data_IF_815567693159
#
_entry.id   IF_815567693159
#
_cell.length_a   1.000
_cell.length_b   1.000
_cell.length_c   1.000
_cell.angle_alpha   90.00
_cell.angle_beta   90.00
_cell.angle_gamma   90.00
#
_symmetry.space_group_name_H-M   'P 1'
#
loop_
_entity.id
_entity.type
_entity.pdbx_description
1 polymer ?
#
# COMPACT_ATOMS: atom_id res chain seq x y z
N UNK A 1 -22.20 20.94 -15.31
CA UNK A 1 -22.90 20.20 -14.96
C UNK A 1 -22.45 19.77 -13.62
N UNK A 2 -23.23 20.13 -12.49
CA UNK A 2 -22.86 19.27 -11.20
C UNK A 2 -23.06 17.63 -11.05
N UNK A 3 -22.33 16.81 -10.85
CA UNK A 3 -22.27 15.27 -11.24
C UNK A 3 -23.06 15.04 -9.99
N UNK A 4 -24.26 14.58 -9.87
CA UNK A 4 -25.28 14.02 -9.02
C UNK A 4 -24.53 12.81 -7.95
N UNK A 5 -24.10 13.03 -7.63
CA UNK A 5 -24.00 11.39 -6.63
C UNK A 5 -25.02 10.79 -6.19
N UNK A 6 -24.29 9.38 -7.08
CA UNK A 6 -24.90 8.21 -7.29
C UNK A 6 -25.39 7.60 -5.92
N UNK A 7 -26.46 7.43 -5.40
CA UNK A 7 -26.79 6.48 -4.16
C UNK A 7 -26.43 4.57 -4.68
N UNK A 8 -26.41 4.16 -4.30
CA UNK A 8 -26.25 2.57 -5.23
C UNK A 8 -26.57 2.02 -3.58
N UNK A 9 -27.70 1.02 -3.98
CA UNK A 9 -28.45 0.04 -2.89
C UNK A 9 -27.57 -1.17 -3.44
N UNK A 10 -26.85 -1.63 -2.62
CA UNK A 10 -26.59 -3.41 -2.71
C UNK A 10 -27.15 -4.31 -1.58
N UNK A 11 -27.56 -5.05 -2.25
CA UNK A 11 -27.89 -6.41 -1.26
C UNK A 11 -26.59 -7.16 -0.71
N UNK A 12 -26.14 -7.39 0.22
CA UNK A 12 -25.09 -8.00 1.02
C UNK A 12 -25.72 -8.92 1.75
N UNK A 13 -24.61 -10.31 1.87
CA UNK A 13 -25.01 -11.48 3.12
C UNK A 13 -24.54 -10.49 3.85
N UNK A 14 -25.00 -10.87 5.54
CA UNK A 14 -24.84 -10.67 6.88
C UNK A 14 -24.08 -10.79 7.48
N UNK A 15 -22.96 -11.58 7.10
CA UNK A 15 -21.86 -11.98 7.54
C UNK A 15 -20.64 -10.98 7.30
N UNK A 16 -21.02 -10.49 5.57
CA UNK A 16 -20.29 -9.38 4.69
C UNK A 16 -20.32 -8.10 5.58
N UNK A 17 -21.30 -7.68 5.46
CA UNK A 17 -22.03 -6.36 6.25
C UNK A 17 -21.08 -6.54 7.79
N UNK A 18 -21.37 -7.34 8.77
CA UNK A 18 -20.97 -7.64 10.00
C UNK A 18 -18.93 -7.27 10.02
N UNK A 19 -18.12 -8.04 8.80
CA UNK A 19 -17.03 -7.78 8.02
C UNK A 19 -16.49 -6.58 8.24
N UNK A 20 -17.72 -5.80 7.24
CA UNK A 20 -16.97 -4.27 6.75
C UNK A 20 -16.95 -3.42 8.25
N UNK A 21 -18.23 -3.81 8.99
CA UNK A 21 -18.55 -3.14 10.08
C UNK A 21 -17.58 -2.72 11.25
N UNK A 22 -16.68 -4.05 11.38
CA UNK A 22 -15.72 -4.28 12.17
C UNK A 22 -14.31 -3.23 11.26
N UNK A 23 -14.02 -3.90 10.04
CA UNK A 23 -13.35 -3.11 9.60
C UNK A 23 -13.36 -1.51 9.34
N UNK A 24 -14.46 -0.86 9.28
CA UNK A 24 -14.67 0.29 9.57
C UNK A 24 -14.43 0.82 10.88
N UNK A 25 -14.55 0.17 11.92
CA UNK A 25 -14.55 0.89 13.57
C UNK A 25 -12.80 0.18 13.69
N UNK A 26 -12.25 -0.87 12.77
CA UNK A 26 -10.88 -0.35 12.99
C UNK A 26 -9.82 0.83 12.66
N UNK A 27 -10.61 0.45 11.16
CA UNK A 27 -9.70 1.85 10.32
C UNK A 27 -10.48 3.41 11.11
N UNK A 28 -11.13 3.23 12.04
CA UNK A 28 -11.76 5.10 12.31
C UNK A 28 -12.85 5.57 11.25
N UNK A 29 -13.39 4.83 10.15
CA UNK A 29 -14.63 5.09 9.10
C UNK A 29 -15.40 4.94 9.01
N UNK A 30 -16.26 5.68 8.63
CA UNK A 30 -17.80 5.60 8.41
C UNK A 30 -17.91 3.61 7.53
N UNK A 31 -18.98 3.33 7.81
CA UNK A 31 -19.06 1.96 6.59
C UNK A 31 -19.10 2.16 5.30
N UNK A 32 -19.82 3.40 5.33
CA UNK A 32 -19.87 3.82 3.85
C UNK A 32 -18.35 4.47 3.31
N UNK A 33 -17.54 5.16 3.99
CA UNK A 33 -16.51 5.48 3.62
C UNK A 33 -15.09 3.99 3.33
N UNK A 34 -15.57 3.22 4.56
CA UNK A 34 -14.57 1.82 3.98
C UNK A 34 -15.11 1.49 2.87
N UNK A 35 -16.35 1.12 2.71
CA UNK A 35 -17.01 0.66 1.87
C UNK A 35 -16.59 1.20 0.47
N UNK A 36 -16.35 2.04 0.35
CA UNK A 36 -15.41 3.21 -0.88
C UNK A 36 -13.99 2.50 -1.02
N UNK A 37 -13.63 2.37 0.24
CA UNK A 37 -12.07 2.22 0.07
C UNK A 37 -11.74 0.98 -0.14
N UNK A 38 -12.55 -0.36 -0.06
CA UNK A 38 -12.41 -1.63 -0.30
C UNK A 38 -12.76 -1.57 -1.76
N UNK A 39 -13.63 -1.18 -2.27
CA UNK A 39 -14.27 -1.13 -3.36
C UNK A 39 -12.90 -0.66 -4.65
N UNK A 40 -12.37 0.71 -4.14
CA UNK A 40 -11.60 1.25 -4.87
C UNK A 40 -10.25 0.42 -5.11
N UNK A 41 -10.21 0.02 -3.48
CA UNK A 41 -8.47 -1.20 -3.76
C UNK A 41 -8.57 -2.39 -4.72
N UNK A 42 -10.17 -2.71 -4.75
CA UNK A 42 -10.55 -3.61 -5.23
C UNK A 42 -10.08 -3.87 -6.59
N UNK A 43 -11.21 -2.97 -7.12
CA UNK A 43 -10.66 -2.50 -8.56
C UNK A 43 -9.03 -2.18 -8.96
N UNK A 44 -8.33 -1.43 -8.12
CA UNK A 44 -7.29 -1.03 -8.24
C UNK A 44 -6.29 -1.86 -8.44
N UNK A 45 -6.19 -3.22 -7.29
CA UNK A 45 -5.65 -4.16 -7.41
C UNK A 45 -6.36 -5.53 -8.51
N UNK A 46 -7.04 -5.89 -8.98
CA UNK A 46 -7.30 -5.51 -10.38
C UNK A 46 -6.74 -5.48 -11.69
N UNK A 47 -6.20 -4.14 -11.50
CA UNK A 47 -5.56 -3.38 -12.71
C UNK A 47 -4.19 -3.66 -12.74
N UNK A 48 -3.60 -3.80 -11.18
CA UNK A 48 -2.05 -3.98 -11.25
C UNK A 48 -1.92 -6.13 -11.35
N UNK A 49 -3.04 -6.82 -11.09
CA UNK A 49 -2.93 -7.70 -11.52
C UNK A 49 -3.21 -8.37 -12.66
N UNK A 50 -4.12 -7.69 -13.36
CA UNK A 50 -4.15 -7.43 -14.83
C UNK A 50 -3.04 -7.26 -15.92
N UNK A 51 -2.41 -5.86 -15.49
CA UNK A 51 -1.14 -5.46 -16.03
C UNK A 51 -0.34 -5.94 -15.83
N UNK A 52 0.24 -6.53 -14.64
CA UNK A 52 1.41 -6.96 -14.07
C UNK A 52 1.48 -8.62 -14.30
N UNK A 53 0.20 -9.34 -13.88
CA UNK A 53 0.34 -10.69 -14.09
C UNK A 53 -0.68 -11.07 -15.11
N UNK A 54 -1.36 -10.79 -15.95
CA UNK A 54 -2.25 -11.00 -16.71
C UNK A 54 -1.80 -11.42 -17.84
N UNK A 55 -0.27 -10.95 -18.47
CA UNK A 55 0.01 -12.46 -19.29
C UNK A 55 1.18 -13.62 -18.63
N UNK A 56 0.85 -13.39 -17.32
CA UNK A 56 1.04 -14.64 -16.25
C UNK A 56 -0.08 -15.54 -16.25
N UNK A 57 -1.04 -15.17 -16.31
CA UNK A 57 -2.53 -15.88 -16.09
C UNK A 57 -2.54 -16.77 -17.27
N UNK A 58 -2.00 -17.17 -18.03
CA UNK A 58 -2.11 -18.37 -18.68
C UNK A 58 -2.31 -19.40 -17.97
N UNK A 59 -3.46 -20.15 -18.22
CA UNK A 59 -3.22 -21.02 -17.22
C UNK A 59 -2.28 -21.73 -16.18
N UNK A 60 -2.13 -21.34 -15.44
CA UNK A 60 -1.00 -22.01 -14.33
C UNK A 60 -1.83 -23.05 -14.01
N UNK A 61 -1.93 -24.56 -14.86
CA UNK A 61 -1.83 -25.22 -13.99
C UNK A 61 -0.78 -25.70 -12.65
N UNK A 62 -0.82 -24.98 -11.54
CA UNK A 62 0.14 -25.22 -10.44
C UNK A 62 -0.50 -26.67 -10.14
N UNK A 63 0.30 -27.30 -10.47
CA UNK A 63 0.74 -28.95 -10.40
C UNK A 63 0.13 -29.22 -8.74
N UNK A 64 -0.59 -29.84 -8.77
CA UNK A 64 -0.93 -30.33 -6.76
C UNK A 64 0.56 -30.58 -5.98
N UNK A 65 1.84 -30.85 -6.94
CA UNK A 65 2.80 -31.02 -6.35
C UNK A 65 4.09 -29.62 -6.21
N UNK A 66 3.13 -28.52 -6.15
CA UNK A 66 4.18 -27.11 -5.34
C UNK A 66 4.21 -27.70 -3.82
N UNK A 67 4.10 -28.77 -3.74
CA UNK A 67 4.54 -29.55 -2.19
C UNK A 67 5.63 -29.92 -1.18
N UNK A 68 6.97 -29.64 -2.84
CA UNK A 68 8.37 -29.85 -2.04
C UNK A 68 8.52 -28.44 -1.29
N UNK A 69 8.60 -28.91 0.30
CA UNK A 69 8.87 -27.40 1.13
C UNK A 69 10.32 -26.65 0.77
N UNK A 70 11.20 -27.51 -0.21
CA UNK A 70 12.61 -26.56 -0.49
C UNK A 70 11.65 -25.72 -1.51
N UNK A 71 11.33 -26.39 -2.35
CA UNK A 71 11.04 -24.96 -3.57
C UNK A 71 10.52 -23.73 -2.79
N UNK A 72 9.26 -23.85 -2.02
CA UNK A 72 8.61 -22.78 -0.88
C UNK A 72 9.52 -21.80 -0.49
N UNK A 73 10.66 -22.59 0.26
CA UNK A 73 11.32 -22.05 1.05
C UNK A 73 12.43 -21.10 0.70
N UNK A 74 13.08 -21.80 -1.10
CA UNK A 74 13.91 -20.68 -1.65
C UNK A 74 13.55 -20.07 -2.06
N UNK A 75 11.56 -20.52 -2.61
CA UNK A 75 11.30 -18.55 -3.22
C UNK A 75 10.89 -17.58 -1.90
N UNK A 76 10.56 -18.05 -0.83
CA UNK A 76 10.76 -17.15 0.62
C UNK A 76 12.05 -16.65 0.70
N UNK A 77 13.23 -17.36 0.75
CA UNK A 77 14.51 -16.80 0.97
C UNK A 77 14.43 -15.73 -0.22
N UNK A 78 14.44 -15.80 -1.19
CA UNK A 78 14.82 -14.71 -2.43
C UNK A 78 14.04 -13.50 -2.51
N UNK A 79 12.43 -13.91 -2.04
CA UNK A 79 11.80 -12.73 -1.69
C UNK A 79 11.78 -12.21 0.13
N UNK A 80 12.45 -12.82 0.59
CA UNK A 80 13.25 -11.99 1.78
C UNK A 80 13.99 -11.10 1.24
N UNK A 81 15.04 -11.60 0.94
CA UNK A 81 16.37 -10.92 0.54
C UNK A 81 16.07 -9.71 -0.72
N UNK A 82 14.88 -9.89 -1.84
CA UNK A 82 14.62 -8.81 -2.19
C UNK A 82 14.01 -7.52 -1.82
N UNK A 83 13.17 -7.98 -0.68
CA UNK A 83 12.37 -6.85 0.56
C UNK A 83 13.40 -6.37 0.89
N UNK A 84 14.03 -7.07 1.86
CA UNK A 84 15.25 -6.60 2.44
C UNK A 84 16.12 -5.27 1.93
N UNK A 85 17.14 -5.57 0.78
CA UNK A 85 17.31 -5.06 -0.30
C UNK A 85 17.26 -3.55 0.02
N UNK A 86 15.35 -3.15 -1.06
CA UNK A 86 14.33 -2.58 -1.09
C UNK A 86 14.56 -1.30 0.12
N UNK A 87 14.38 -1.91 1.21
CA UNK A 87 14.01 -0.87 2.50
C UNK A 87 15.40 -0.97 2.51
N UNK A 88 16.17 -1.27 2.82
CA UNK A 88 17.69 -0.84 3.21
C UNK A 88 17.91 0.37 2.33
N UNK A 89 18.12 0.39 1.15
CA UNK A 89 18.16 1.14 0.47
C UNK A 89 17.00 2.53 0.64
N UNK A 90 15.83 2.05 0.73
CA UNK A 90 15.04 3.02 1.20
C UNK A 90 15.09 4.01 2.36
N UNK A 91 15.60 3.29 3.50
CA UNK A 91 16.16 3.87 5.04
C UNK A 91 17.09 4.71 4.19
N UNK A 92 18.39 4.27 3.91
CA UNK A 92 19.20 4.71 3.66
C UNK A 92 19.09 6.51 2.92
N UNK A 93 18.14 6.45 1.73
CA UNK A 93 18.03 7.38 0.87
C UNK A 93 16.79 8.83 2.11
N UNK A 94 16.01 7.90 2.93
CA UNK A 94 15.77 9.09 4.30
C UNK A 94 16.71 9.65 4.95
N UNK A 95 17.59 8.40 5.63
CA UNK A 95 18.60 9.13 6.23
C UNK A 95 19.55 10.39 5.74
N UNK A 96 19.82 10.47 4.67
CA UNK A 96 20.08 11.28 3.63
C UNK A 96 19.80 12.38 3.24
N UNK A 97 18.41 12.76 3.23
CA UNK A 97 17.31 13.69 3.56
C UNK A 97 17.05 14.25 4.61
N UNK A 98 17.16 13.38 5.78
CA UNK A 98 17.28 14.00 7.05
C UNK A 98 18.48 14.76 7.47
N UNK A 99 19.17 14.22 7.38
CA UNK A 99 20.54 14.86 7.45
C UNK A 99 20.87 16.14 6.81
N UNK A 100 20.76 16.48 5.52
CA UNK A 100 20.56 17.49 4.69
C UNK A 100 19.07 19.25 4.73
N UNK A 101 18.12 18.20 5.71
CA UNK A 101 16.98 19.01 6.40
C UNK A 101 17.64 19.34 7.62
N UNK A 102 18.52 18.82 8.67
CA UNK A 102 18.96 18.70 9.73
C UNK A 102 20.23 19.77 9.61
N UNK A 103 21.02 19.86 8.56
CA UNK A 103 22.06 21.18 8.11
C UNK A 103 21.36 22.12 7.89
N UNK A 104 19.96 22.46 6.42
CA UNK A 104 19.67 23.63 6.21
C UNK A 104 19.45 24.30 7.32
N UNK A 105 18.31 23.68 8.45
CA UNK A 105 18.03 24.14 9.28
C UNK A 105 19.05 24.67 10.12
N UNK A 106 20.43 23.81 10.79
CA UNK A 106 21.03 24.89 11.54
C UNK A 106 21.68 26.12 10.80
N UNK A 107 22.14 25.98 9.36
CA UNK A 107 22.50 27.20 8.85
C UNK A 107 20.94 28.16 8.73
N UNK A 108 20.48 27.96 8.63
CA UNK A 108 19.42 29.07 8.94
C UNK A 108 18.99 29.67 10.36
N UNK A 109 19.76 29.01 11.44
CA UNK A 109 19.97 29.71 12.69
C UNK A 109 20.82 30.67 12.86
N UNK A 110 22.10 30.01 12.47
CA UNK A 110 23.14 30.73 12.46
C UNK A 110 23.38 32.23 11.88
N UNK A 111 22.50 32.79 10.39
CA UNK A 111 22.59 34.11 10.02
C UNK A 111 21.29 35.05 11.12
N UNK A 112 21.79 34.84 12.31
CA UNK A 112 21.14 35.91 12.82
C UNK A 112 20.60 37.81 11.79
N UNK A 113 19.35 38.17 11.93
CA UNK A 113 18.75 39.00 11.41
C UNK A 113 19.88 40.46 11.52
N UNK A 114 20.85 40.74 10.64
CA UNK A 114 21.48 41.56 10.62
C UNK A 114 20.43 42.97 9.86
N UNK A 115 19.59 43.09 10.26
CA UNK A 115 18.67 44.37 9.94
C UNK A 115 17.85 45.37 11.65
N UNK A 116 18.91 46.06 11.96
CA UNK A 116 18.51 47.00 12.55
C UNK A 116 19.73 48.05 11.65
N UNK A 117 19.28 49.51 11.36
CA UNK A 117 18.42 50.13 11.79
C UNK A 117 17.51 50.35 11.36
#
# INVERSE_FOLDING_TARGET
MSKKDVQLNIRITQELKERIEESAKENNRSINAETITLLNKALENKTIIDEAIGPFRADIDIPDDLSDEETIDQINKEVEKAIKSYVDERITKMEERIKASVIQYTKNRKSPNKKAP
#
